data_IF_781911383301
#
_entry.id   IF_781911383301
#
_cell.length_a   1.000
_cell.length_b   1.000
_cell.length_c   1.000
_cell.angle_alpha   90.00
_cell.angle_beta   90.00
_cell.angle_gamma   90.00
#
_symmetry.space_group_name_H-M   'P 1'
#
loop_
_entity.id
_entity.type
_entity.pdbx_description
1 polymer ?
#
# COMPACT_ATOMS: atom_id res chain seq x y z
N UNK A 1 14.90 -6.65 -2.63
CA UNK A 1 13.89 -7.11 -3.55
C UNK A 1 12.39 -6.59 -3.42
N UNK A 2 12.18 -7.47 -1.53
CA UNK A 2 11.15 -6.96 -1.43
C UNK A 2 10.29 -5.70 -1.17
N UNK A 3 10.98 -4.84 -1.18
CA UNK A 3 10.50 -3.40 -1.16
C UNK A 3 10.09 -2.41 -2.56
N UNK A 4 11.68 -3.25 -3.37
CA UNK A 4 10.94 -2.64 -4.34
C UNK A 4 10.45 -2.81 -5.47
N UNK A 5 9.25 -4.17 -5.14
CA UNK A 5 8.34 -4.60 -6.06
C UNK A 5 7.14 -3.95 -5.74
N UNK A 6 6.87 -3.71 -4.73
CA UNK A 6 5.52 -3.05 -4.48
C UNK A 6 5.66 -1.51 -4.36
N UNK A 7 6.41 -1.11 -4.38
CA UNK A 7 6.56 0.65 -4.50
C UNK A 7 6.79 0.48 -5.92
N UNK A 8 7.23 -0.03 -7.04
CA UNK A 8 7.34 0.10 -8.27
C UNK A 8 6.12 -0.11 -9.06
N UNK A 9 5.40 -1.01 -8.56
CA UNK A 9 4.11 -1.71 -8.92
C UNK A 9 2.90 -0.17 -8.48
N UNK A 10 2.72 -0.03 -7.26
CA UNK A 10 1.74 0.80 -6.86
C UNK A 10 1.81 2.08 -7.09
N UNK A 11 3.11 2.27 -7.33
CA UNK A 11 3.85 3.78 -8.33
C UNK A 11 3.20 3.98 -9.49
N UNK A 12 3.55 2.78 -10.35
CA UNK A 12 3.56 3.03 -11.95
C UNK A 12 1.44 2.76 -11.83
N UNK A 13 0.97 2.43 -11.21
CA UNK A 13 -0.85 2.00 -11.22
C UNK A 13 -1.43 3.07 -11.30
N UNK A 14 -0.78 4.21 -10.08
CA UNK A 14 -1.66 5.05 -9.82
C UNK A 14 -1.12 6.02 -10.92
N UNK A 15 0.27 6.23 -11.18
CA UNK A 15 0.58 6.94 -12.63
C UNK A 15 0.04 6.91 -13.74
N UNK A 16 -0.14 5.39 -13.77
CA UNK A 16 -1.07 5.36 -15.41
C UNK A 16 -2.74 5.90 -15.22
N UNK A 17 -3.33 5.61 -14.18
CA UNK A 17 -4.32 6.25 -13.51
C UNK A 17 -4.61 7.94 -13.94
N UNK A 18 -3.70 8.43 -13.28
CA UNK A 18 -3.48 9.89 -12.84
C UNK A 18 -3.29 10.29 -13.96
N UNK A 19 -2.14 9.97 -15.57
CA UNK A 19 -1.89 10.59 -16.81
C UNK A 19 -3.12 9.76 -17.71
N UNK A 20 -3.53 8.49 -17.85
CA UNK A 20 -4.04 7.80 -18.92
C UNK A 20 -5.60 7.65 -18.75
N UNK A 21 -5.59 7.99 -17.06
CA UNK A 21 -7.31 8.48 -17.20
C UNK A 21 -8.31 9.36 -17.61
N UNK A 22 -7.57 11.04 -17.43
CA UNK A 22 -8.11 11.99 -17.98
C UNK A 22 -7.75 12.18 -19.54
N UNK A 23 -7.32 11.33 -20.28
CA UNK A 23 -6.83 11.49 -21.55
C UNK A 23 -8.28 10.88 -22.36
N UNK A 24 -8.85 9.42 -21.19
CA UNK A 24 -9.85 8.31 -21.72
C UNK A 24 -11.24 8.72 -21.49
N UNK A 25 -11.41 10.32 -20.71
CA UNK A 25 -12.72 11.00 -21.17
C UNK A 25 -13.43 11.55 -21.98
N UNK A 26 -14.99 11.28 -22.33
CA UNK A 26 -15.11 11.31 -23.28
C UNK A 26 -15.54 12.77 -23.37
N UNK A 27 -15.99 13.33 -24.31
CA UNK A 27 -16.45 14.93 -24.48
C UNK A 27 -18.07 14.69 -24.38
N UNK A 28 -17.79 16.25 -23.23
CA UNK A 28 -19.37 16.40 -22.53
C UNK A 28 -19.07 17.18 -21.74
N UNK A 29 -20.12 18.24 -21.05
CA UNK A 29 -20.09 19.48 -20.35
C UNK A 29 -19.65 19.04 -18.71
N UNK A 30 -19.34 17.84 -18.58
CA UNK A 30 -18.81 18.00 -17.32
C UNK A 30 -17.39 16.88 -17.31
N UNK A 31 -16.73 17.27 -18.36
CA UNK A 31 -15.47 16.45 -18.69
C UNK A 31 -14.24 16.97 -17.81
N UNK A 32 -14.45 18.49 -17.78
CA UNK A 32 -13.18 18.86 -16.40
C UNK A 32 -13.17 18.37 -15.30
N UNK A 33 -14.22 18.26 -15.37
CA UNK A 33 -14.89 17.94 -13.33
C UNK A 33 -14.28 16.32 -13.28
N UNK A 34 -14.99 15.54 -14.28
CA UNK A 34 -14.66 14.70 -14.25
C UNK A 34 -13.12 13.84 -14.40
N UNK A 35 -12.29 15.36 -15.31
CA UNK A 35 -10.79 14.62 -15.04
C UNK A 35 -9.98 14.92 -13.56
N UNK A 36 -10.75 15.76 -12.91
CA UNK A 36 -10.36 17.15 -11.85
C UNK A 36 -10.54 15.37 -10.82
N UNK A 37 -11.49 14.90 -10.86
CA UNK A 37 -12.02 14.04 -10.17
C UNK A 37 -11.02 12.87 -9.89
N UNK A 38 -10.44 12.40 -11.47
CA UNK A 38 -9.94 10.93 -11.55
C UNK A 38 -8.36 11.26 -10.96
N UNK A 39 -7.93 12.80 -11.14
CA UNK A 39 -6.64 13.39 -11.18
C UNK A 39 -6.17 13.62 -9.39
N UNK A 40 -7.68 13.51 -8.77
CA UNK A 40 -7.32 13.88 -7.32
C UNK A 40 -7.22 12.51 -6.71
N UNK A 41 -8.42 11.69 -7.14
CA UNK A 41 -8.25 10.64 -6.73
C UNK A 41 -7.18 9.80 -6.58
N UNK A 42 -6.46 10.08 -7.51
CA UNK A 42 -4.80 9.35 -8.19
C UNK A 42 -4.04 9.81 -7.06
N UNK A 43 -4.07 11.00 -7.03
CA UNK A 43 -2.99 11.60 -5.96
C UNK A 43 -3.33 11.48 -4.80
N UNK A 44 -4.69 11.56 -3.94
CA UNK A 44 -4.93 10.97 -2.87
C UNK A 44 -4.70 9.79 -2.40
N UNK A 45 -5.07 8.45 -3.19
CA UNK A 45 -4.92 7.38 -2.91
C UNK A 45 -3.27 6.88 -2.96
N UNK A 46 -2.61 7.49 -3.77
CA UNK A 46 -0.83 7.39 -3.95
C UNK A 46 -0.27 7.58 -2.78
N UNK A 47 -0.74 8.95 -2.53
CA UNK A 47 0.04 9.72 -1.26
C UNK A 47 -0.59 8.92 0.17
N UNK A 48 -2.28 8.30 0.42
CA UNK A 48 -1.89 7.85 1.60
C UNK A 48 -1.57 6.01 1.22
N UNK A 49 -1.70 5.48 0.32
CA UNK A 49 -0.76 4.56 0.22
C UNK A 49 0.72 3.99 0.18
N UNK A 50 1.42 5.15 -0.27
CA UNK A 50 3.13 5.60 -0.01
C UNK A 50 3.28 6.00 1.26
N UNK A 51 2.69 6.84 2.02
CA UNK A 51 2.71 7.24 3.71
C UNK A 51 2.20 6.06 4.71
N UNK A 52 1.28 5.35 4.42
CA UNK A 52 1.31 3.89 5.24
C UNK A 52 2.54 2.99 5.33
N UNK A 53 2.57 2.72 3.68
CA UNK A 53 3.74 1.54 3.60
C UNK A 53 5.65 2.55 4.20
N UNK A 54 5.57 3.25 4.06
CA UNK A 54 6.93 4.40 4.61
C UNK A 54 6.74 3.95 6.11
N UNK A 55 6.03 4.17 6.78
CA UNK A 55 5.92 3.92 8.47
C UNK A 55 6.03 2.19 8.64
N UNK A 56 5.72 1.53 8.02
CA UNK A 56 6.24 -0.03 8.32
C UNK A 56 7.25 -0.48 7.59
N UNK A 57 8.63 0.47 7.07
CA UNK A 57 9.21 -0.23 6.60
C UNK A 57 11.06 -0.27 7.77
N UNK A 58 11.11 0.63 8.49
CA UNK A 58 11.54 0.57 9.78
C UNK A 58 11.04 0.57 11.35
N UNK A 59 9.98 -0.28 11.51
CA UNK A 59 9.13 -0.06 12.56
C UNK A 59 10.19 -0.31 14.09
N UNK A 60 9.96 1.19 14.81
CA UNK A 60 10.55 0.87 16.15
C UNK A 60 9.44 -0.08 17.57
N UNK A 61 8.20 -0.42 16.97
CA UNK A 61 7.36 -0.99 17.73
C UNK A 61 7.13 -2.35 17.09
N UNK A 62 7.07 -3.43 18.36
CA UNK A 62 6.67 -4.66 17.58
C UNK A 62 5.45 -5.26 18.05
N UNK A 63 4.20 -5.77 17.36
CA UNK A 63 3.16 -6.58 18.00
C UNK A 63 3.27 -6.96 19.67
N UNK A 64 2.36 -6.19 20.36
CA UNK A 64 2.47 -6.89 21.85
C UNK A 64 1.70 -7.98 21.87
N UNK A 65 1.45 -9.43 21.88
CA UNK A 65 0.57 -10.49 21.91
C UNK A 65 0.11 -11.28 22.90
N UNK A 66 -1.06 -12.01 23.16
CA UNK A 66 -0.90 -12.87 24.89
C UNK A 66 -0.22 -14.12 23.82
N UNK A 67 0.97 -14.93 25.11
CA UNK A 67 1.26 -16.24 24.74
C UNK A 67 0.34 -17.49 24.08
N UNK A 68 -1.30 -17.13 24.58
CA UNK A 68 -2.09 -18.12 23.79
C UNK A 68 -2.27 -17.92 22.55
N UNK A 69 -2.31 -16.79 21.86
CA UNK A 69 -2.33 -16.31 20.29
C UNK A 69 -0.76 -16.53 19.87
N UNK A 70 -0.17 -16.30 20.65
CA UNK A 70 1.41 -16.84 19.86
C UNK A 70 1.74 -17.92 20.07
N UNK A 71 1.43 -18.80 20.64
CA UNK A 71 1.28 -20.47 20.69
C UNK A 71 0.64 -20.86 19.30
N UNK A 72 -0.96 -20.15 19.39
CA UNK A 72 -1.60 -20.59 17.96
C UNK A 72 -1.09 -19.86 16.49
N UNK A 73 -0.34 -18.95 16.58
CA UNK A 73 0.15 -18.44 15.52
C UNK A 73 1.68 -19.20 14.64
N UNK A 74 2.61 -20.11 15.79
CA UNK A 74 3.13 -20.58 16.09
C UNK A 74 3.02 -21.65 15.15
N UNK A 75 1.44 -23.01 15.69
CA UNK A 75 1.10 -23.53 15.03
C UNK A 75 0.52 -23.69 13.91
N UNK A 76 -0.18 -22.55 13.46
CA UNK A 76 -0.45 -22.51 11.75
C UNK A 76 0.66 -21.59 10.90
N UNK A 77 1.60 -20.69 11.44
CA UNK A 77 2.36 -20.24 10.54
C UNK A 77 4.13 -20.69 10.47
N UNK A 78 3.76 -21.26 11.47
CA UNK A 78 5.72 -22.19 11.98
C UNK A 78 6.10 -21.31 13.04
N UNK A 79 6.99 -21.94 13.47
CA UNK A 79 7.81 -20.82 14.57
C UNK A 79 8.68 -19.58 13.93
N UNK A 80 9.13 -18.58 14.54
CA UNK A 80 9.64 -17.46 14.23
C UNK A 80 11.58 -18.16 14.65
N UNK A 81 12.38 -17.63 13.77
CA UNK A 81 13.43 -18.25 14.07
C UNK A 81 14.23 -17.32 14.79
N UNK A 82 13.48 -16.00 14.91
CA UNK A 82 14.18 -15.24 15.92
C UNK A 82 14.15 -15.29 17.46
N UNK A 83 13.08 -16.24 17.95
CA UNK A 83 12.45 -16.27 19.58
C UNK A 83 13.25 -17.71 19.91
N UNK A 84 13.65 -18.18 19.17
CA UNK A 84 14.15 -19.78 19.74
C UNK A 84 16.08 -19.88 19.22
N UNK A 85 16.38 -18.59 18.97
CA UNK A 85 18.00 -18.70 19.26
C UNK A 85 18.91 -17.70 20.42
N UNK A 86 17.85 -17.88 21.16
CA UNK A 86 18.26 -16.67 22.56
C UNK A 86 17.93 -18.18 23.88
#
# INVERSE_FOLDING_TARGET
MGIVIPLVSVSAFWAIIGFGGPWLVPKGPNRGIVQLMIVMTAVCCWMFWIMVYLHQLNPLIGPQINVKTIRWISQQWGNSKDVVSN
#
